data_IF_952843143179
#
_entry.id   IF_952843143179
#
_cell.length_a   1.000
_cell.length_b   1.000
_cell.length_c   1.000
_cell.angle_alpha   90.00
_cell.angle_beta   90.00
_cell.angle_gamma   90.00
#
_symmetry.space_group_name_H-M   'P 1'
#
loop_
_entity.id
_entity.type
_entity.pdbx_description
1 polymer ?
#
# COMPACT_ATOMS: atom_id res chain seq x y z
N UNK A 1 -8.74 11.32 -2.57
CA UNK A 1 -7.86 10.21 -1.87
C UNK A 1 -7.30 9.08 -2.74
N UNK A 2 -5.95 8.67 -2.34
CA UNK A 2 -5.16 7.51 -2.69
C UNK A 2 -4.72 5.97 -2.20
N UNK A 3 -5.26 5.21 -2.15
CA UNK A 3 -4.97 4.15 -1.36
C UNK A 3 -3.63 3.35 -2.24
N UNK A 4 -2.27 3.31 -1.25
CA UNK A 4 -1.20 2.52 -1.61
C UNK A 4 -0.86 1.51 -1.13
N UNK A 5 -0.63 0.51 -1.47
CA UNK A 5 -0.38 -0.85 -1.11
C UNK A 5 1.55 -1.01 -0.85
N UNK A 6 1.27 -1.77 -0.06
CA UNK A 6 3.08 -1.71 0.68
C UNK A 6 4.06 -1.32 -0.84
N UNK A 7 3.75 -2.09 -1.74
CA UNK A 7 4.87 -1.88 -3.20
C UNK A 7 4.73 -0.54 -3.35
N UNK A 8 3.89 0.05 -2.95
CA UNK A 8 3.79 1.88 -3.34
C UNK A 8 4.13 2.55 -2.19
N UNK A 9 3.89 2.23 -0.96
CA UNK A 9 4.06 2.73 -0.38
C UNK A 9 5.49 3.13 0.55
N UNK A 10 6.18 1.76 -0.04
CA UNK A 10 7.44 1.97 0.54
C UNK A 10 8.06 2.67 -0.39
N UNK A 11 8.17 3.28 -1.22
CA UNK A 11 8.22 4.23 -2.27
C UNK A 11 8.68 5.47 -2.27
N UNK A 12 7.37 6.15 -0.76
CA UNK A 12 8.35 7.03 0.16
C UNK A 12 9.25 7.14 0.68
N UNK A 13 9.63 5.87 0.76
CA UNK A 13 10.96 5.87 2.64
C UNK A 13 12.25 5.49 1.84
N UNK A 14 12.13 4.81 0.69
CA UNK A 14 13.47 4.38 -0.21
C UNK A 14 13.28 4.57 -1.27
N UNK A 15 14.03 5.63 -1.97
CA UNK A 15 14.54 6.16 -3.17
C UNK A 15 14.81 4.79 -4.09
N UNK A 16 13.54 4.78 -5.28
CA UNK A 16 13.72 3.19 -6.03
C UNK A 16 13.01 4.05 -7.72
N UNK A 17 12.94 3.96 -8.43
CA UNK A 17 11.44 3.59 -9.60
C UNK A 17 10.51 3.97 -9.30
N UNK A 18 9.62 4.82 -9.66
CA UNK A 18 8.57 5.41 -9.01
C UNK A 18 8.24 5.96 -7.98
N UNK A 19 9.27 6.07 -6.98
CA UNK A 19 9.54 7.20 -5.63
C UNK A 19 8.97 8.66 -5.95
N UNK A 20 9.59 9.29 -6.71
CA UNK A 20 9.18 10.90 -7.51
C UNK A 20 7.90 11.03 -6.84
N UNK A 21 6.93 10.02 -7.93
CA UNK A 21 5.28 10.25 -7.97
C UNK A 21 5.00 9.88 -6.55
N UNK A 22 5.48 8.63 -5.84
CA UNK A 22 4.59 8.82 -4.49
C UNK A 22 4.93 9.87 -4.45
N UNK A 23 6.57 10.39 -3.66
CA UNK A 23 6.63 11.63 -3.07
C UNK A 23 6.03 12.85 -3.62
N UNK A 24 5.82 12.81 -4.55
CA UNK A 24 4.90 13.69 -5.06
C UNK A 24 3.20 14.01 -4.52
N UNK A 25 2.71 13.10 -3.73
CA UNK A 25 1.58 12.98 -3.51
C UNK A 25 1.22 13.44 -2.00
N UNK A 26 2.74 13.41 -1.61
CA UNK A 26 2.93 13.49 0.15
C UNK A 26 2.91 15.32 -0.02
N UNK A 27 3.57 15.95 -0.86
CA UNK A 27 4.05 17.37 -1.13
C UNK A 27 2.63 18.08 -1.62
N UNK A 28 1.86 17.26 -2.06
CA UNK A 28 0.34 17.91 -2.66
C UNK A 28 -0.73 17.60 -1.23
N UNK A 29 0.04 17.37 -0.55
CA UNK A 29 -1.06 16.80 0.42
C UNK A 29 -2.16 15.51 0.47
N UNK A 30 -2.25 14.56 -0.52
CA UNK A 30 -3.35 14.07 -0.68
C UNK A 30 -3.51 13.19 0.44
N UNK A 31 -4.57 12.50 0.68
CA UNK A 31 -5.08 11.69 1.69
C UNK A 31 -4.82 10.76 1.28
N UNK A 32 -3.44 9.52 2.04
CA UNK A 32 -2.97 8.34 1.92
C UNK A 32 -3.46 7.51 2.63
N UNK A 33 -4.37 6.37 2.20
CA UNK A 33 -5.03 5.55 2.70
C UNK A 33 -4.09 3.95 2.66
N UNK A 34 -4.05 3.15 3.46
CA UNK A 34 -3.71 1.71 3.61
C UNK A 34 -4.07 0.56 4.08
N UNK A 35 -4.07 -0.43 3.77
CA UNK A 35 -4.42 -1.60 5.01
C UNK A 35 -3.46 -1.35 6.17
N UNK A 36 -3.86 -1.75 7.41
CA UNK A 36 -3.11 -2.15 9.18
C UNK A 36 -2.11 -3.43 8.42
N UNK A 37 -2.47 -4.24 7.62
CA UNK A 37 -1.05 -5.11 7.27
C UNK A 37 0.12 -4.55 6.59
N UNK A 38 -0.57 -3.53 6.00
CA UNK A 38 1.34 -2.50 5.23
C UNK A 38 2.21 -2.05 6.63
N UNK A 39 1.65 -2.14 7.60
CA UNK A 39 2.71 -1.61 8.69
C UNK A 39 3.92 -2.74 8.94
N UNK A 40 3.75 -4.61 8.79
CA UNK A 40 4.32 -5.28 9.36
C UNK A 40 5.29 -5.47 7.96
N UNK A 41 4.44 -5.59 6.56
CA UNK A 41 5.43 -5.62 5.39
C UNK A 41 6.14 -4.56 5.44
N UNK A 42 5.78 -3.24 5.24
CA UNK A 42 6.67 -2.25 5.42
C UNK A 42 7.97 -2.24 6.38
N UNK A 43 7.72 -2.80 7.24
CA UNK A 43 8.96 -3.52 8.31
C UNK A 43 9.81 -4.54 7.85
N UNK A 44 8.99 -5.59 7.46
CA UNK A 44 9.52 -6.66 6.68
C UNK A 44 10.72 -6.29 5.39
N UNK A 45 10.32 -5.94 4.80
CA UNK A 45 10.40 -4.84 3.55
C UNK A 45 12.06 -4.22 3.78
N UNK A 46 12.00 -3.35 4.92
CA UNK A 46 12.95 -2.13 5.46
C UNK A 46 14.07 -2.99 5.87
N UNK A 47 13.70 -3.93 6.51
CA UNK A 47 14.60 -5.03 7.60
C UNK A 47 15.03 -5.95 6.26
N UNK A 48 14.35 -6.24 5.52
CA UNK A 48 15.35 -7.36 4.53
C UNK A 48 16.12 -6.52 3.73
N UNK A 49 15.94 -5.38 2.88
CA UNK A 49 16.93 -4.63 2.80
C UNK A 49 18.50 -4.49 2.97
N UNK A 50 18.00 -3.95 4.75
CA UNK A 50 19.47 -3.55 5.35
C UNK A 50 19.91 -4.95 5.57
N UNK A 51 19.55 -6.34 5.82
CA UNK A 51 20.26 -7.21 5.86
C UNK A 51 20.71 -7.95 4.82
N UNK A 52 20.37 -7.41 3.56
CA UNK A 52 20.67 -7.86 2.38
C UNK A 52 21.84 -6.73 1.63
N UNK A 53 22.42 -5.61 2.96
CA UNK A 53 22.75 -4.66 2.42
C UNK A 53 22.93 -3.47 1.80
N UNK A 54 21.61 -3.58 1.57
CA UNK A 54 20.95 -2.48 0.19
C UNK A 54 20.44 -1.12 1.42
N UNK A 55 20.04 -1.34 2.48
CA UNK A 55 20.03 -0.17 3.32
C UNK A 55 21.12 0.49 4.48
N UNK A 56 21.92 0.70 4.90
CA UNK A 56 22.70 0.98 6.09
C UNK A 56 21.90 1.20 7.33
N UNK A 57 22.52 0.84 8.08
CA UNK A 57 21.98 0.62 9.26
C UNK A 57 21.34 1.95 10.10
N UNK A 58 22.26 3.00 9.88
CA UNK A 58 22.06 4.51 10.00
C UNK A 58 20.67 4.88 9.61
N UNK A 59 20.99 4.87 8.09
CA UNK A 59 19.56 5.28 6.92
C UNK A 59 18.30 4.62 7.66
N UNK A 60 18.38 2.89 7.78
CA UNK A 60 17.46 1.85 8.41
C UNK A 60 16.88 2.66 9.44
N UNK A 61 17.74 3.17 10.77
CA UNK A 61 16.84 3.87 11.84
C UNK A 61 16.41 5.04 11.50
N UNK A 62 16.93 5.90 10.79
CA UNK A 62 15.91 6.97 10.29
C UNK A 62 14.82 7.39 9.40
N UNK A 63 14.82 5.91 8.45
CA UNK A 63 13.54 5.63 7.66
C UNK A 63 12.17 4.84 9.27
N UNK A 64 12.99 4.00 9.56
CA UNK A 64 12.02 3.80 10.27
C UNK A 64 11.53 4.53 11.26
N UNK A 65 11.95 5.86 12.24
CA UNK A 65 11.76 7.04 12.64
C UNK A 65 10.80 7.08 11.84
N UNK A 66 10.84 7.60 10.65
CA UNK A 66 10.30 8.33 9.79
C UNK A 66 8.73 7.86 9.37
N UNK A 67 8.61 6.60 9.10
CA UNK A 67 7.58 5.81 8.81
C UNK A 67 6.76 6.15 10.57
N UNK A 68 7.56 5.65 11.58
CA UNK A 68 6.38 5.75 12.98
C UNK A 68 5.77 7.11 12.92
N UNK A 69 5.95 8.03 12.61
CA UNK A 69 6.10 9.54 12.54
C UNK A 69 4.50 9.60 11.81
N UNK A 70 4.96 9.37 10.38
CA UNK A 70 4.13 9.51 9.22
C UNK A 70 2.65 8.34 9.23
N UNK A 71 2.93 7.36 10.23
CA UNK A 71 1.63 6.03 10.01
C UNK A 71 0.52 6.60 10.86
N UNK A 72 0.51 7.32 11.69
CA UNK A 72 -0.48 7.53 12.54
C UNK A 72 -1.82 8.84 11.52
N UNK A 73 -0.61 9.30 10.43
CA UNK A 73 -1.68 10.31 9.69
C UNK A 73 -2.45 9.66 8.47
N UNK A 74 -2.12 8.19 8.18
CA UNK A 74 -2.25 8.04 7.04
C UNK A 74 -4.46 6.99 7.58
N UNK A 75 -5.17 7.18 6.70
CA UNK A 75 -5.97 6.72 6.68
C UNK A 75 -6.27 4.97 6.97
N UNK A 76 -6.39 4.23 7.92
CA UNK A 76 -5.53 2.82 7.88
C UNK A 76 -6.87 2.24 8.35
N UNK A 77 -6.94 0.93 6.88
CA UNK A 77 -8.25 0.06 7.03
C UNK A 77 -7.66 -0.80 8.31
N UNK A 78 -8.72 -1.37 8.93
CA UNK A 78 -8.60 -2.56 9.54
C UNK A 78 -8.71 -3.59 9.18
N UNK A 79 -8.27 -4.72 8.87
CA UNK A 79 -8.40 -6.43 8.21
C UNK A 79 -10.01 -6.70 9.20
N UNK A 80 -10.50 -6.26 9.28
CA UNK A 80 -12.02 -7.45 9.84
C UNK A 80 -12.56 -8.33 9.08
N UNK A 81 -13.31 -9.20 9.37
CA UNK A 81 -14.28 -10.33 8.96
C UNK A 81 -14.98 -9.53 7.24
N UNK A 82 -15.33 -8.70 7.02
CA UNK A 82 -15.86 -8.01 5.94
C UNK A 82 -14.89 -7.99 5.00
N UNK A 83 -13.22 -7.35 5.11
CA UNK A 83 -12.42 -7.51 3.74
C UNK A 83 -11.72 -8.58 3.46
N UNK A 84 -12.06 -10.15 5.34
CA UNK A 84 -11.39 -10.75 4.97
C UNK A 84 -12.38 -12.02 3.70
N UNK A 85 -13.14 -11.81 4.15
CA UNK A 85 -14.66 -12.16 3.00
C UNK A 85 -14.35 -11.47 1.83
N UNK A 86 -14.07 -10.26 1.53
CA UNK A 86 -13.82 -9.65 0.46
C UNK A 86 -12.56 -10.20 -0.05
N UNK A 87 -11.71 -10.36 0.30
CA UNK A 87 -10.12 -10.84 -0.14
C UNK A 87 -10.54 -12.31 -0.92
N UNK A 88 -11.21 -13.31 0.24
CA UNK A 88 -11.45 -14.49 -0.24
C UNK A 88 -12.26 -14.54 -1.38
N UNK A 89 -13.15 -13.71 -1.99
CA UNK A 89 -14.09 -13.88 -3.44
C UNK A 89 -12.96 -13.19 -4.32
N UNK A 90 -12.10 -12.04 -4.08
CA UNK A 90 -11.31 -11.74 -5.00
C UNK A 90 -9.98 -12.79 -5.63
N UNK A 91 -9.61 -13.46 -4.24
CA UNK A 91 -8.68 -14.40 -4.69
C UNK A 91 -9.42 -15.43 -5.81
N UNK A 92 -10.71 -15.75 -5.49
CA UNK A 92 -11.12 -16.66 -6.23
C UNK A 92 -11.45 -16.46 -7.82
N UNK A 93 -11.09 -14.86 -7.74
CA UNK A 93 -11.88 -14.37 -9.31
C UNK A 93 -10.26 -14.06 -9.95
N UNK A 94 -9.36 -13.50 -9.28
CA UNK A 94 -8.00 -13.36 -9.86
C UNK A 94 -7.05 -13.73 -9.33
N UNK A 95 -5.82 -13.71 -9.90
CA UNK A 95 -4.64 -14.78 -9.50
C UNK A 95 -3.54 -13.69 -8.75
N UNK A 96 -4.49 -13.14 -7.53
CA UNK A 96 -3.90 -12.66 -6.37
C UNK A 96 -3.25 -13.35 -5.67
N UNK A 97 -1.94 -13.19 -4.78
CA UNK A 97 -1.28 -13.60 -2.91
C UNK A 97 -2.18 -13.29 -2.10
N UNK A 98 -2.24 -13.86 -1.19
CA UNK A 98 -3.31 -13.66 0.21
C UNK A 98 -3.10 -11.79 0.60
N UNK A 99 -1.59 -11.79 0.40
CA UNK A 99 -1.56 -10.00 0.60
C UNK A 99 -1.76 -8.99 -0.28
N UNK A 100 -2.06 -9.35 -1.84
CA UNK A 100 -2.43 -8.74 -2.23
C UNK A 100 -3.66 -7.84 -2.84
N UNK A 101 -4.69 -9.46 -2.44
CA UNK A 101 -6.16 -9.15 -2.46
C UNK A 101 -6.24 -8.91 -1.18
N UNK A 102 -6.17 -9.03 0.05
CA UNK A 102 -6.33 -7.99 1.72
C UNK A 102 -5.78 -6.59 1.38
N UNK A 103 -4.90 -6.28 0.40
CA UNK A 103 -4.72 -5.08 0.11
C UNK A 103 -6.17 -4.50 -1.02
N UNK A 104 -6.38 -5.23 -2.07
CA UNK A 104 -8.01 -5.06 -2.89
C UNK A 104 -9.11 -4.69 -2.23
N UNK A 105 -8.97 -5.70 -1.11
CA UNK A 105 -9.85 -5.84 -0.20
C UNK A 105 -10.20 -4.72 0.45
N UNK A 106 -8.83 -4.23 1.34
CA UNK A 106 -9.30 -3.05 1.93
C UNK A 106 -9.62 -1.78 1.39
N UNK A 107 -8.74 -1.59 0.17
CA UNK A 107 -9.33 -0.46 -0.85
C UNK A 107 -10.70 -0.46 -1.16
N UNK A 108 -11.49 -1.86 -1.55
CA UNK A 108 -12.72 -1.80 -1.68
C UNK A 108 -13.82 -1.81 -0.96
N UNK A 109 -13.65 -2.62 -0.02
CA UNK A 109 -14.40 -1.88 1.49
C UNK A 109 -14.32 -0.81 1.38
N UNK A 110 -13.11 0.40 1.43
CA UNK A 110 -13.44 1.53 2.26
C UNK A 110 -14.08 2.56 1.33
N UNK A 111 -13.53 2.02 -0.31
CA UNK A 111 -14.04 2.78 -1.60
C UNK A 111 -15.92 2.43 -1.49
N UNK A 112 -16.23 1.32 -0.63
CA UNK A 112 -18.04 1.21 -0.28
C UNK A 112 -18.73 1.88 0.76
N UNK A 113 -17.89 2.25 1.38
CA UNK A 113 -18.90 2.77 2.83
C UNK A 113 -18.42 4.19 2.53
N UNK A 114 -17.06 4.70 1.94
CA UNK A 114 -17.33 6.16 1.59
C UNK A 114 -18.05 6.66 0.40
N UNK A 115 -18.53 5.70 -0.23
CA UNK A 115 -18.95 6.06 -1.52
C UNK A 115 -18.41 7.12 -2.86
N UNK A 116 -16.88 7.41 -2.27
CA UNK A 116 -16.09 8.02 -3.06
C UNK A 116 -14.82 7.24 -4.06
N UNK A 117 -14.74 8.00 -5.20
CA UNK A 117 -13.63 7.61 -5.98
C UNK A 117 -12.24 7.56 -5.21
N UNK A 118 -11.53 6.58 -5.13
CA UNK A 118 -9.98 5.93 -4.28
C UNK A 118 -9.23 5.15 -5.79
N UNK A 119 -8.17 6.09 -5.83
CA UNK A 119 -7.41 5.68 -6.94
C UNK A 119 -6.35 4.64 -6.01
N UNK A 120 -6.28 3.63 -6.52
CA UNK A 120 -5.47 2.46 -6.52
C UNK A 120 -3.59 2.64 -6.96
N UNK A 121 -3.11 2.69 -5.90
CA UNK A 121 -1.49 2.59 -5.93
C UNK A 121 -0.84 1.49 -5.90
N UNK A 122 -0.11 1.09 -6.93
CA UNK A 122 1.10 -0.32 -6.13
C UNK A 122 2.13 -0.31 -7.36
N UNK A 123 2.86 -1.35 -7.72
CA UNK A 123 3.94 -2.04 -8.29
C UNK A 123 4.18 -2.95 -9.17
N UNK A 124 2.84 -3.78 -8.19
CA UNK A 124 2.81 -5.12 -8.84
C UNK A 124 1.67 -5.39 -10.01
N UNK A 125 1.87 -5.55 -11.17
CA UNK A 125 0.55 -5.54 -12.69
C UNK A 125 0.01 -6.50 -12.19
N UNK A 126 -0.29 -7.44 -12.32
CA UNK A 126 -1.75 -8.69 -11.34
C UNK A 126 -2.55 -7.82 -10.62
N UNK A 127 -1.93 -7.06 -9.41
CA UNK A 127 -2.69 -6.54 -8.40
C UNK A 127 -3.32 -4.98 -9.49
N UNK A 128 -2.70 -4.51 -10.06
CA UNK A 128 -3.00 -3.35 -10.33
C UNK A 128 -3.99 -3.90 -11.88
N UNK A 129 -3.81 -4.35 -12.57
CA UNK A 129 -4.79 -5.03 -13.53
C UNK A 129 -5.97 -5.79 -12.80
N UNK A 130 -5.87 -6.71 -11.56
CA UNK A 130 -6.98 -6.88 -10.68
C UNK A 130 -7.99 -5.54 -10.10
N UNK A 131 -7.06 -4.83 -9.77
CA UNK A 131 -7.63 -3.56 -9.19
C UNK A 131 -8.41 -2.65 -10.38
N UNK A 132 -7.94 -2.71 -11.79
CA UNK A 132 -8.65 -2.41 -12.82
C UNK A 132 -10.02 -2.63 -12.98
N UNK A 133 -9.80 -3.77 -13.12
CA UNK A 133 -11.31 -4.92 -13.33
C UNK A 133 -12.07 -4.55 -12.02
N UNK A 134 -11.89 -4.36 -11.14
CA UNK A 134 -12.55 -3.72 -9.85
C UNK A 134 -13.49 -2.45 -9.91
N UNK A 135 -12.69 -1.79 -11.30
CA UNK A 135 -13.39 -0.44 -11.32
C UNK A 135 -12.30 0.80 -10.49
N UNK A 136 -11.29 0.37 -10.27
CA UNK A 136 -10.29 1.24 -9.35
C UNK A 136 -9.85 2.50 -10.67
N UNK A 137 -9.20 3.76 -10.53
CA UNK A 137 -8.24 4.55 -11.09
C UNK A 137 -7.02 4.33 -11.07
N UNK A 138 -5.71 4.12 -11.22
CA UNK A 138 -4.23 3.27 -11.46
C UNK A 138 -3.35 4.32 -11.11
N UNK A 139 -2.77 4.30 -10.14
CA UNK A 139 -1.69 5.02 -9.67
C UNK A 139 -0.25 4.10 -10.17
N UNK A 140 -0.04 3.61 -11.37
CA UNK A 140 1.50 2.52 -10.99
C UNK A 140 2.81 3.04 -11.18
N UNK A 141 3.81 2.72 -10.55
CA UNK A 141 4.60 2.96 -9.80
C UNK A 141 6.02 2.43 -9.37
#
# INVERSE_FOLDING_TARGET
>A
MIYLDTSALIKRYIWESGSEQVRQLFRDNATIITSKIAYAETYAALTRRMREGHLARVRYGQVCRLFELEWPAYLIVEVRDEVLHLSRDLIKKYPLCGFDALHLASAKSLRQQLKTPITFGGADQRLLESAKAEGFKLLAV
#
